data_IF_175046723528
#
_entry.id   IF_175046723528
#
_cell.length_a   1.000
_cell.length_b   1.000
_cell.length_c   1.000
_cell.angle_alpha   90.00
_cell.angle_beta   90.00
_cell.angle_gamma   90.00
#
_symmetry.space_group_name_H-M   'P 1'
#
loop_
_entity.id
_entity.type
_entity.pdbx_description
1 polymer ?
#
# COMPACT_ATOMS: atom_id res chain seq x y z
N UNK A 1 -9.86 30.41 -2.43
CA UNK A 1 -10.05 30.03 -4.27
C UNK A 1 -9.23 28.56 -4.29
N UNK A 2 -9.76 27.38 -5.14
CA UNK A 2 -8.57 26.47 -5.78
C UNK A 2 -7.61 26.96 -6.68
N UNK A 3 -7.48 28.66 -7.22
CA UNK A 3 -6.80 29.41 -7.78
C UNK A 3 -5.90 30.56 -6.93
N UNK A 4 -5.42 29.90 -5.96
CA UNK A 4 -4.73 30.81 -4.74
C UNK A 4 -3.89 29.30 -3.75
N UNK A 5 -4.32 28.46 -4.21
CA UNK A 5 -3.76 27.71 -3.33
C UNK A 5 -3.08 26.53 -4.78
N UNK A 6 -1.62 26.27 -4.39
CA UNK A 6 -0.49 25.04 -5.60
C UNK A 6 -1.39 23.45 -4.70
N UNK A 7 -1.20 22.99 -5.69
CA UNK A 7 -1.55 21.00 -5.13
C UNK A 7 -0.80 20.68 -5.25
N UNK A 8 -0.68 19.48 -4.27
CA UNK A 8 0.05 18.26 -4.11
C UNK A 8 -0.74 16.76 -4.51
N UNK A 9 -0.39 16.17 -5.34
CA UNK A 9 -1.04 14.90 -5.62
C UNK A 9 -0.43 14.42 -5.17
N UNK A 10 -0.64 13.10 -4.30
CA UNK A 10 -0.15 11.85 -4.25
C UNK A 10 -0.45 10.87 -4.90
N UNK A 11 0.30 9.98 -5.88
CA UNK A 11 -0.69 9.16 -6.82
C UNK A 11 0.50 7.92 -6.79
N UNK A 12 -0.04 6.32 -7.06
CA UNK A 12 0.88 5.47 -7.49
C UNK A 12 2.10 5.82 -8.69
N UNK A 13 3.40 5.27 -8.42
CA UNK A 13 4.34 5.31 -9.54
C UNK A 13 3.84 4.66 -10.81
N UNK A 14 3.02 3.47 -10.31
CA UNK A 14 2.38 3.37 -11.65
C UNK A 14 1.28 3.88 -12.53
N UNK A 15 1.17 5.12 -12.16
CA UNK A 15 -0.14 5.67 -12.68
C UNK A 15 0.41 6.01 -13.75
N UNK A 16 -0.82 5.49 -15.06
CA UNK A 16 -0.96 6.31 -16.29
C UNK A 16 -0.16 7.70 -16.46
N UNK A 17 1.04 8.01 -17.50
CA UNK A 17 0.88 9.60 -17.82
C UNK A 17 -0.47 10.22 -18.35
N UNK A 18 -0.85 9.73 -19.20
CA UNK A 18 -2.06 10.18 -19.67
C UNK A 18 -3.03 10.67 -18.91
N UNK A 19 -3.19 10.09 -17.71
CA UNK A 19 -4.18 10.21 -16.76
C UNK A 19 -3.64 11.91 -15.91
N UNK A 20 -2.19 11.85 -15.78
CA UNK A 20 -1.43 12.45 -15.14
C UNK A 20 -1.94 14.46 -15.67
N UNK A 21 -1.49 13.94 -17.29
CA UNK A 21 -1.94 15.15 -18.39
C UNK A 21 -3.42 15.48 -17.83
N UNK A 22 -4.50 14.57 -18.03
CA UNK A 22 -5.41 14.96 -17.88
C UNK A 22 -5.77 15.72 -16.58
N UNK A 23 -5.95 15.18 -15.22
CA UNK A 23 -5.59 15.29 -14.20
C UNK A 23 -4.91 17.33 -14.39
N UNK A 24 -3.48 17.49 -14.78
CA UNK A 24 -2.96 18.93 -15.27
C UNK A 24 -4.18 19.88 -15.67
N UNK A 25 -4.34 19.42 -16.86
CA UNK A 25 -5.27 20.25 -17.50
C UNK A 25 -6.45 20.82 -16.67
N UNK A 26 -6.88 19.88 -15.97
CA UNK A 26 -8.14 19.90 -15.16
C UNK A 26 -7.95 20.76 -14.47
N UNK A 27 -6.92 20.97 -13.97
CA UNK A 27 -6.25 21.82 -12.23
C UNK A 27 -5.65 22.92 -12.91
N UNK A 28 -4.62 23.25 -14.20
CA UNK A 28 -3.99 24.41 -14.48
C UNK A 28 -5.07 24.57 -15.36
N UNK A 29 -5.88 24.21 -16.45
CA UNK A 29 -6.57 25.20 -17.35
C UNK A 29 -7.77 25.82 -16.68
N UNK A 30 -8.77 24.77 -16.18
CA UNK A 30 -9.64 24.56 -15.92
C UNK A 30 -10.25 25.50 -14.62
N UNK A 31 -9.39 24.70 -13.62
CA UNK A 31 -9.42 25.25 -12.10
C UNK A 31 -8.62 26.77 -12.08
N UNK A 32 -7.54 26.95 -12.61
CA UNK A 32 -6.68 27.75 -12.92
C UNK A 32 -5.86 27.72 -11.39
N UNK A 33 -4.91 26.60 -11.01
CA UNK A 33 -4.46 26.39 -10.01
C UNK A 33 -2.75 26.72 -10.16
N UNK A 34 -1.92 27.75 -9.20
CA UNK A 34 -1.00 28.52 -9.88
C UNK A 34 0.19 27.25 -10.00
N UNK A 35 0.03 26.29 -9.43
CA UNK A 35 0.84 24.92 -9.44
C UNK A 35 0.46 23.37 -9.26
N UNK A 36 1.28 22.67 -9.94
CA UNK A 36 0.51 20.65 -9.43
C UNK A 36 2.30 20.25 -9.26
N UNK A 37 1.92 19.57 -8.07
CA UNK A 37 3.10 18.16 -7.91
C UNK A 37 3.02 17.17 -8.20
N UNK A 38 3.34 16.08 -8.51
CA UNK A 38 2.94 14.74 -8.19
C UNK A 38 4.28 14.27 -7.29
N UNK A 39 3.55 12.99 -5.99
CA UNK A 39 4.63 12.94 -5.75
C UNK A 39 4.06 11.03 -5.65
N UNK A 40 4.81 10.29 -5.64
CA UNK A 40 4.78 8.77 -5.51
C UNK A 40 4.24 8.37 -3.65
N UNK A 41 3.17 7.78 -4.05
CA UNK A 41 2.55 7.53 -2.14
C UNK A 41 3.30 6.40 -2.10
N UNK A 42 4.28 5.89 -2.11
CA UNK A 42 5.73 5.14 -1.46
C UNK A 42 6.67 6.06 -0.94
N UNK A 43 6.85 6.48 -1.66
CA UNK A 43 7.89 8.10 -1.44
C UNK A 43 7.09 8.85 -0.05
N UNK A 44 5.66 9.35 -0.25
CA UNK A 44 5.23 10.04 0.57
C UNK A 44 4.98 9.20 2.02
N UNK A 45 5.04 7.96 1.99
CA UNK A 45 4.90 7.34 3.31
C UNK A 45 5.81 7.33 4.46
N UNK A 46 7.19 7.38 3.33
CA UNK A 46 8.15 7.15 4.08
C UNK A 46 9.01 8.69 5.01
N UNK A 47 7.77 9.79 4.99
CA UNK A 47 8.35 10.92 5.11
C UNK A 47 7.67 11.21 6.49
N UNK A 48 6.96 10.63 7.21
CA UNK A 48 6.50 10.81 8.78
C UNK A 48 7.50 10.34 9.59
N UNK A 49 8.35 9.22 9.18
CA UNK A 49 8.97 8.14 9.20
C UNK A 49 10.75 8.69 9.76
N UNK A 50 10.93 9.56 9.02
CA UNK A 50 12.29 10.21 8.35
C UNK A 50 13.42 9.11 8.74
N UNK A 51 12.95 8.16 7.74
CA UNK A 51 13.88 6.55 6.91
C UNK A 51 15.11 6.98 6.32
N UNK A 52 15.92 6.76 6.99
CA UNK A 52 17.21 6.93 5.31
C UNK A 52 16.64 5.10 4.21
N UNK A 53 16.55 4.22 5.31
CA UNK A 53 15.93 3.18 4.15
C UNK A 53 14.58 2.79 4.97
N UNK A 54 13.70 2.34 3.52
CA UNK A 54 12.88 1.19 3.79
C UNK A 54 11.95 1.13 2.41
N UNK A 55 11.67 -0.23 2.91
CA UNK A 55 10.67 -1.42 2.25
C UNK A 55 9.37 -1.14 2.22
N UNK A 56 8.83 -0.09 2.12
CA UNK A 56 7.70 0.17 1.37
C UNK A 56 6.64 -1.02 0.85
N UNK A 57 5.53 -1.45 1.87
CA UNK A 57 4.82 -2.19 0.83
C UNK A 57 3.22 -1.18 0.82
N UNK A 58 2.63 -1.04 -0.37
CA UNK A 58 1.85 -0.46 -0.64
C UNK A 58 -0.07 -1.74 -0.63
N UNK A 59 -0.23 -2.18 0.03
CA UNK A 59 -1.61 -3.37 0.07
C UNK A 59 -2.59 -2.28 -0.69
N UNK A 60 -2.96 -2.54 -1.75
CA UNK A 60 -3.99 -1.90 -2.65
C UNK A 60 -5.04 -2.21 -1.88
N UNK A 61 -6.21 -1.64 -3.16
CA UNK A 61 -7.75 -2.68 -3.60
C UNK A 61 -7.45 -3.33 -4.98
N UNK A 62 -7.06 -3.01 -6.05
CA UNK A 62 -6.15 -4.07 -6.92
C UNK A 62 -5.13 -4.50 -7.05
N UNK A 63 -3.89 -4.03 -5.97
CA UNK A 63 -2.68 -4.86 -6.41
C UNK A 63 -2.21 -4.12 -5.14
N UNK A 64 -0.93 -5.07 -5.01
CA UNK A 64 0.01 -5.03 -4.13
C UNK A 64 1.42 -4.79 -4.67
N UNK A 65 1.76 -3.42 -4.33
CA UNK A 65 3.63 -2.70 -4.39
C UNK A 65 3.91 -2.63 -3.89
N UNK A 66 5.32 -3.50 -3.76
CA UNK A 66 6.75 -3.52 -3.07
C UNK A 66 7.86 -2.99 -3.54
N UNK A 67 8.19 -1.36 -2.90
CA UNK A 67 9.10 -0.70 -3.28
C UNK A 67 10.42 -0.37 -2.35
N UNK A 68 11.50 -0.92 -2.57
CA UNK A 68 12.68 -0.53 -1.43
C UNK A 68 13.15 1.01 -2.09
N UNK A 69 12.94 2.02 -1.09
CA UNK A 69 13.14 2.86 -1.14
C UNK A 69 15.12 3.02 -0.27
N UNK A 70 15.69 3.95 -0.75
CA UNK A 70 17.33 4.50 -0.29
C UNK A 70 17.23 6.13 -0.40
N UNK A 71 17.09 6.63 0.59
CA UNK A 71 17.20 8.38 0.83
C UNK A 71 18.71 8.06 0.61
N UNK A 72 19.33 8.56 -0.58
CA UNK A 72 20.59 9.04 -0.67
C UNK A 72 20.46 10.41 -0.16
N UNK A 73 20.88 11.39 1.34
CA UNK A 73 20.98 12.29 2.25
C UNK A 73 22.38 12.89 1.12
N UNK A 74 22.54 12.94 -0.10
CA UNK A 74 23.65 13.49 -0.50
C UNK A 74 24.99 13.95 0.04
N UNK A 75 25.34 13.16 0.49
CA UNK A 75 26.99 13.32 1.16
C UNK A 75 28.19 13.62 0.14
N UNK A 76 27.54 13.87 -0.92
CA UNK A 76 28.44 14.04 -2.61
C UNK A 76 28.79 15.26 -2.67
N UNK A 77 28.11 16.06 -1.49
CA UNK A 77 28.20 17.87 -1.71
C UNK A 77 29.06 18.27 -0.45
N UNK A 78 29.70 17.52 0.40
CA UNK A 78 30.10 18.38 1.54
C UNK A 78 31.14 18.68 1.25
N UNK A 79 31.55 19.05 0.03
CA UNK A 79 33.37 20.17 -0.47
C UNK A 79 32.61 21.22 -0.56
N UNK A 80 31.68 21.82 -0.91
CA UNK A 80 31.40 23.18 -1.09
C UNK A 80 30.62 23.94 -0.06
N UNK A 81 30.74 24.26 0.86
CA UNK A 81 29.67 25.47 1.79
C UNK A 81 29.12 26.28 0.97
N UNK A 82 27.75 26.85 1.60
CA UNK A 82 26.38 27.26 0.96
C UNK A 82 25.44 26.86 0.26
N UNK A 83 25.18 25.46 1.52
CA UNK A 83 23.53 25.26 1.15
C UNK A 83 23.23 25.01 2.17
N UNK A 84 21.99 25.99 2.35
CA UNK A 84 20.76 25.63 4.35
C UNK A 84 20.67 24.76 4.57
N UNK A 85 20.50 24.24 6.10
CA UNK A 85 20.29 23.19 6.11
C UNK A 85 18.67 23.08 6.03
N UNK A 86 17.95 24.07 5.46
CA UNK A 86 16.58 23.49 5.46
C UNK A 86 16.40 23.20 3.68
N UNK A 87 17.64 23.22 2.52
CA UNK A 87 17.56 22.73 1.21
C UNK A 87 18.09 21.03 1.03
N UNK A 88 18.19 20.18 2.72
CA UNK A 88 18.34 18.70 2.31
C UNK A 88 17.50 18.03 2.28
N UNK A 89 17.06 18.31 1.02
CA UNK A 89 15.22 17.91 0.83
C UNK A 89 15.98 16.22 -0.26
N UNK A 90 16.07 15.31 0.40
CA UNK A 90 15.97 14.05 0.01
C UNK A 90 16.17 13.77 -1.61
N UNK A 91 17.69 13.20 -2.19
CA UNK A 91 17.33 12.32 -3.15
C UNK A 91 16.96 11.24 -2.86
N UNK A 92 15.60 10.98 -2.81
CA UNK A 92 15.24 9.18 -2.38
C UNK A 92 15.22 8.69 -3.90
N UNK A 93 16.62 7.94 -4.20
CA UNK A 93 16.41 7.40 -5.15
C UNK A 93 15.34 6.41 -5.26
N UNK A 94 14.49 6.13 -5.60
CA UNK A 94 13.54 4.54 -5.63
C UNK A 94 14.20 3.86 -5.89
N UNK A 95 14.69 2.86 -5.80
CA UNK A 95 15.53 1.87 -6.60
C UNK A 95 14.59 0.96 -7.60
N UNK A 96 14.26 1.94 -8.66
CA UNK A 96 13.46 2.15 -9.65
C UNK A 96 13.82 -0.05 -10.38
N UNK A 97 14.79 -0.40 -9.91
CA UNK A 97 15.17 -1.80 -10.56
C UNK A 97 14.59 -3.13 -9.86
N UNK A 98 14.64 -2.47 -8.86
CA UNK A 98 13.77 -3.77 -7.97
C UNK A 98 12.78 -2.96 -7.04
N UNK A 99 11.92 -3.27 -7.89
CA UNK A 99 10.42 -3.46 -7.50
C UNK A 99 9.23 -4.05 -7.93
N UNK A 100 8.22 -4.99 -6.82
CA UNK A 100 7.56 -6.30 -7.27
C UNK A 100 6.15 -5.96 -7.32
N UNK A 101 5.37 -6.28 -7.82
CA UNK A 101 4.42 -6.37 -8.08
C UNK A 101 3.23 -7.59 -8.06
N UNK A 102 2.22 -7.46 -6.75
CA UNK A 102 1.23 -8.59 -6.87
C UNK A 102 0.05 -7.92 -7.20
N UNK A 103 -0.81 -9.11 -8.22
CA UNK A 103 -2.13 -8.99 -8.40
C UNK A 103 -3.33 -8.73 -7.04
N UNK A 104 -2.66 -9.66 -5.81
CA UNK A 104 -3.47 -9.54 -4.73
C UNK A 104 -3.66 -8.21 -3.80
N UNK A 105 -4.77 -7.79 -3.76
CA UNK A 105 -5.28 -6.69 -2.87
C UNK A 105 -6.65 -6.85 -2.21
N UNK A 106 -7.18 -5.36 -1.82
CA UNK A 106 -8.56 -6.10 -1.08
C UNK A 106 -9.68 -6.25 -2.32
N UNK A 107 -9.57 -6.53 -3.16
CA UNK A 107 -10.70 -6.86 -4.13
C UNK A 107 -10.42 -8.35 -3.99
N UNK A 108 -9.55 -9.10 -3.93
CA UNK A 108 -9.06 -10.40 -3.92
C UNK A 108 -10.03 -10.62 -2.87
N UNK A 109 -9.59 -10.19 -1.54
CA UNK A 109 -10.20 -10.47 -0.20
C UNK A 109 -11.64 -10.29 -0.32
N UNK A 110 -12.33 -9.41 -0.88
CA UNK A 110 -13.71 -9.12 -0.61
C UNK A 110 -14.46 -10.36 -2.11
N UNK A 111 -13.36 -10.85 -3.39
CA UNK A 111 -14.11 -11.39 -3.86
C UNK A 111 -13.87 -13.38 -3.35
N UNK A 112 -12.48 -13.31 -2.39
CA UNK A 112 -12.87 -14.67 -1.75
C UNK A 112 -14.33 -14.93 -0.69
N UNK A 113 -14.63 -13.59 0.19
CA UNK A 113 -15.64 -13.48 1.08
C UNK A 113 -16.56 -13.84 0.25
N UNK A 114 -16.65 -12.92 -0.63
CA UNK A 114 -18.71 -13.17 -1.85
C UNK A 114 -18.10 -14.68 -1.78
N UNK A 115 -17.04 -15.72 -2.37
CA UNK A 115 -17.27 -17.46 -2.50
C UNK A 115 -17.36 -18.10 -1.31
N UNK A 116 -17.15 -17.40 -0.31
CA UNK A 116 -17.41 -18.25 0.80
C UNK A 116 -18.68 -18.09 1.80
N UNK A 117 -19.06 -16.87 1.43
CA UNK A 117 -20.06 -16.81 1.74
C UNK A 117 -21.71 -17.22 0.73
N UNK A 118 -21.24 -17.84 -0.59
CA UNK A 118 -22.02 -18.73 -1.46
C UNK A 118 -22.12 -19.72 -0.62
N UNK A 119 -20.75 -20.33 -0.46
CA UNK A 119 -21.05 -22.26 -0.04
C UNK A 119 -21.84 -22.04 1.79
N UNK A 120 -20.80 -21.16 2.48
CA UNK A 120 -20.93 -21.69 3.93
C UNK A 120 -22.08 -19.98 4.46
N UNK A 121 -22.13 -19.27 3.80
CA UNK A 121 -23.33 -18.21 4.29
C UNK A 121 -24.86 -18.82 4.76
N UNK A 122 -25.53 -18.14 5.40
CA UNK A 122 -27.21 -18.34 5.91
C UNK A 122 -27.78 -17.23 6.66
N UNK A 123 -28.86 -17.08 6.26
CA UNK A 123 -29.87 -16.46 6.77
C UNK A 123 -30.98 -16.78 7.56
N UNK A 124 -31.12 -15.64 8.13
CA UNK A 124 -32.10 -16.23 9.67
C UNK A 124 -33.24 -15.32 9.40
N UNK A 125 -34.22 -15.51 9.08
CA UNK A 125 -35.42 -15.45 8.97
C UNK A 125 -36.78 -14.88 10.17
N UNK A 126 -36.04 -15.30 11.05
CA UNK A 126 -36.51 -16.04 12.41
C UNK A 126 -37.64 -16.87 12.68
N UNK A 127 -37.92 -17.64 11.28
CA UNK A 127 -38.86 -18.56 11.24
C UNK A 127 -38.03 -19.69 10.90
N UNK A 128 -36.48 -19.22 10.60
CA UNK A 128 -35.56 -21.07 10.38
C UNK A 128 -34.48 -19.91 9.61
N UNK A 129 -33.49 -21.33 9.38
CA UNK A 129 -32.28 -20.86 8.74
C UNK A 129 -32.32 -21.08 7.50
N UNK A 130 -32.02 -20.48 6.62
CA UNK A 130 -32.10 -20.69 4.97
C UNK A 130 -30.49 -20.30 4.48
N UNK A 131 -30.38 -20.88 3.04
CA UNK A 131 -29.80 -20.63 1.68
C UNK A 131 -29.98 -19.02 1.32
N UNK A 132 -28.65 -18.35 1.21
CA UNK A 132 -28.72 -17.13 0.35
C UNK A 132 -29.55 -17.35 -0.89
N UNK A 133 -30.06 -16.38 -1.08
CA UNK A 133 -31.49 -16.51 -2.72
C UNK A 133 -30.57 -15.13 -3.75
N UNK A 134 -30.72 -15.08 -4.57
CA UNK A 134 -30.24 -13.85 -5.43
C UNK A 134 -30.73 -12.64 -5.13
N UNK A 135 -31.94 -12.29 -4.58
CA UNK A 135 -32.53 -11.25 -3.87
C UNK A 135 -31.56 -10.89 -2.65
N UNK A 136 -31.09 -11.57 -1.68
CA UNK A 136 -30.19 -11.33 -0.73
C UNK A 136 -28.70 -10.72 -1.13
N UNK A 137 -28.24 -11.62 -2.54
CA UNK A 137 -27.20 -10.71 -3.25
C UNK A 137 -26.79 -9.45 -3.81
N UNK A 138 -28.46 -8.93 -3.76
CA UNK A 138 -28.91 -7.65 -4.31
C UNK A 138 -28.75 -6.49 -2.99
N UNK A 139 -29.31 -7.14 -2.20
CA UNK A 139 -29.35 -6.67 -0.68
C UNK A 139 -27.93 -6.32 -0.60
N UNK A 140 -27.14 -7.47 -0.53
CA UNK A 140 -25.32 -7.08 -0.27
C UNK A 140 -24.87 -6.71 -1.01
N UNK A 141 -24.73 -6.40 -1.70
CA UNK A 141 -24.38 -5.97 -3.05
C UNK A 141 -24.45 -4.00 -2.73
N UNK A 142 -26.24 -3.91 -2.83
CA UNK A 142 -26.31 -2.37 -2.51
C UNK A 142 -25.72 -1.35 -1.49
N UNK A 143 -25.80 -2.72 -0.54
CA UNK A 143 -25.79 -2.39 1.03
C UNK A 143 -24.16 -2.24 1.50
N UNK A 144 -23.30 -2.91 0.48
CA UNK A 144 -21.78 -3.29 0.48
C UNK A 144 -21.42 -3.69 1.44
N UNK A 145 -22.02 -5.05 2.18
CA UNK A 145 -22.06 -5.77 3.13
C UNK A 145 -20.77 -6.04 2.95
N UNK A 146 -20.20 -6.64 2.02
CA UNK A 146 -19.11 -7.36 1.98
C UNK A 146 -18.05 -6.39 2.42
N UNK A 147 -17.64 -5.41 1.74
CA UNK A 147 -16.76 -4.48 2.37
C UNK A 147 -16.44 -4.73 4.27
N UNK A 148 -18.14 -4.29 4.66
CA UNK A 148 -18.20 -4.18 6.00
C UNK A 148 -17.93 -5.69 6.57
N UNK A 149 -18.05 -6.59 5.84
CA UNK A 149 -17.47 -8.04 6.47
C UNK A 149 -15.46 -7.95 6.49
N UNK A 150 -15.06 -7.76 5.61
CA UNK A 150 -13.96 -7.71 5.47
C UNK A 150 -13.19 -6.68 6.62
N UNK A 151 -13.92 -5.29 6.89
CA UNK A 151 -13.02 -4.39 7.96
C UNK A 151 -13.43 -4.94 9.19
N UNK A 152 -14.94 -5.51 9.64
CA UNK A 152 -15.23 -5.43 10.95
C UNK A 152 -14.91 -6.87 11.58
N UNK A 153 -15.05 -7.85 10.42
CA UNK A 153 -15.33 -9.68 11.01
C UNK A 153 -13.89 -10.08 10.70
N UNK A 154 -13.76 -9.75 9.51
CA UNK A 154 -12.42 -10.82 8.79
C UNK A 154 -10.89 -10.45 10.21
N UNK A 155 -10.44 -11.38 10.11
CA UNK A 155 -8.87 -11.68 11.26
C UNK A 155 -7.95 -12.71 10.81
N UNK A 156 -6.46 -12.22 10.57
CA UNK A 156 -5.68 -13.05 9.94
C UNK A 156 -5.44 -14.41 11.21
N UNK A 157 -5.78 -15.36 11.10
CA UNK A 157 -5.23 -16.53 11.61
C UNK A 157 -3.62 -16.98 11.95
N UNK A 158 -3.17 -17.49 13.17
CA UNK A 158 -2.04 -17.49 13.48
C UNK A 158 -1.43 -18.76 11.95
N UNK A 159 -0.02 -18.46 11.90
CA UNK A 159 0.36 -19.57 11.12
C UNK A 159 0.20 -21.09 10.67
N UNK A 160 0.09 -21.17 12.05
CA UNK A 160 -0.36 -23.03 12.17
C UNK A 160 -1.84 -23.18 11.37
N UNK A 161 -2.68 -22.23 11.97
CA UNK A 161 -3.57 -22.82 11.55
C UNK A 161 -4.18 -22.43 10.34
N UNK A 162 -3.36 -21.24 9.38
CA UNK A 162 -3.92 -20.39 8.24
C UNK A 162 -3.06 -21.86 7.47
N UNK A 163 -2.19 -22.92 7.69
CA UNK A 163 -1.71 -23.63 6.68
C UNK A 163 -2.78 -24.88 6.92
N UNK A 164 -3.40 -25.26 7.80
CA UNK A 164 -3.93 -26.42 8.36
C UNK A 164 -5.38 -25.89 7.50
N UNK A 165 -5.56 -24.22 7.32
CA UNK A 165 -6.87 -24.46 6.34
C UNK A 165 -7.03 -24.29 4.92
N UNK A 166 -5.33 -24.07 4.08
CA UNK A 166 -4.82 -24.10 3.28
C UNK A 166 -4.77 -25.71 2.64
N UNK A 167 -4.53 -26.61 3.50
CA UNK A 167 -4.45 -28.16 3.34
C UNK A 167 -5.94 -28.53 3.67
N UNK A 168 -6.78 -28.43 4.40
CA UNK A 168 -7.71 -29.26 4.45
C UNK A 168 -8.62 -28.32 4.24
N UNK A 169 -9.26 -27.32 4.19
CA UNK A 169 -10.10 -26.14 3.84
C UNK A 169 -10.96 -26.32 5.43
N UNK A 170 -12.09 -26.12 5.14
CA UNK A 170 -13.50 -26.20 6.30
C UNK A 170 -13.02 -27.23 7.19
N UNK A 171 -12.20 -28.02 7.51
CA UNK A 171 -12.57 -29.49 7.83
C UNK A 171 -11.18 -29.70 8.68
N UNK A 172 -10.11 -28.59 8.49
CA UNK A 172 -8.74 -28.75 9.32
C UNK A 172 -8.91 -29.00 10.69
N UNK A 173 -9.59 -29.26 11.37
CA UNK A 173 -9.97 -29.97 12.63
C UNK A 173 -9.50 -29.13 13.87
N UNK A 174 -9.13 -27.70 13.86
CA UNK A 174 -9.28 -26.85 14.46
C UNK A 174 -10.44 -26.77 15.43
N UNK A 175 -10.77 -25.88 16.51
CA UNK A 175 -11.86 -25.44 16.92
C UNK A 175 -12.42 -24.48 16.14
N UNK A 176 -14.04 -24.53 16.11
CA UNK A 176 -14.37 -23.32 15.16
C UNK A 176 -14.46 -22.29 15.87
N UNK A 177 -14.40 -21.48 14.91
CA UNK A 177 -14.42 -19.62 15.48
C UNK A 177 -16.19 -19.26 15.53
N UNK A 178 -16.77 -18.21 16.32
CA UNK A 178 -17.80 -18.25 16.43
C UNK A 178 -17.95 -17.38 15.48
N UNK A 179 -19.67 -18.24 14.78
CA UNK A 179 -20.71 -17.17 13.75
C UNK A 179 -20.93 -15.64 14.17
N UNK A 180 -21.38 -14.56 13.20
CA UNK A 180 -21.50 -13.61 13.05
C UNK A 180 -22.98 -12.77 13.16
N UNK A 181 -24.13 -12.97 13.43
CA UNK A 181 -25.04 -12.08 12.64
C UNK A 181 -25.21 -10.41 12.43
N UNK A 182 -25.21 -10.34 11.02
CA UNK A 182 -25.27 -8.84 10.56
C UNK A 182 -27.04 -8.59 10.20
N UNK A 183 -27.24 -8.01 9.98
CA UNK A 183 -28.68 -6.88 9.70
C UNK A 183 -28.30 -7.28 8.14
N UNK A 184 -29.51 -8.08 7.36
CA UNK A 184 -29.84 -7.81 6.29
C UNK A 184 -31.37 -7.03 6.12
N UNK A 185 -31.29 -6.25 5.63
CA UNK A 185 -33.33 -5.66 5.91
C UNK A 185 -33.82 -5.93 7.24
N UNK A 186 -35.18 -6.96 7.21
CA UNK A 186 -35.38 -7.40 8.18
C UNK A 186 -35.00 -8.83 8.55
N UNK A 187 -33.73 -9.10 7.90
CA UNK A 187 -33.64 -10.44 8.02
C UNK A 187 -31.91 -10.41 8.69
N UNK A 188 -31.16 -11.35 9.28
CA UNK A 188 -29.65 -11.55 9.23
C UNK A 188 -28.99 -12.46 8.75
N UNK A 189 -28.11 -11.83 7.86
CA UNK A 189 -27.08 -12.97 7.36
C UNK A 189 -26.01 -13.75 8.56
N UNK A 190 -26.28 -15.05 8.78
CA UNK A 190 -25.09 -15.31 9.44
C UNK A 190 -23.33 -15.85 8.82
N UNK A 191 -22.61 -15.00 9.57
CA UNK A 191 -21.57 -15.12 8.83
C UNK A 191 -20.89 -15.97 9.62
N UNK A 192 -20.16 -17.62 9.13
CA UNK A 192 -19.92 -18.72 9.35
C UNK A 192 -18.14 -18.19 9.79
N UNK A 193 -17.95 -18.50 11.29
CA UNK A 193 -16.47 -18.41 11.81
C UNK A 193 -15.58 -18.68 10.97
N UNK A 194 -15.31 -19.59 10.00
CA UNK A 194 -14.72 -20.17 9.33
C UNK A 194 -14.42 -19.03 7.86
N UNK A 195 -15.51 -18.57 7.51
CA UNK A 195 -15.27 -17.25 6.68
C UNK A 195 -14.77 -16.28 7.18
N UNK A 196 -14.85 -15.81 8.00
CA UNK A 196 -13.84 -14.74 8.60
C UNK A 196 -12.20 -15.11 8.73
N UNK A 197 -12.06 -16.14 8.79
CA UNK A 197 -10.81 -16.49 9.08
C UNK A 197 -9.37 -17.28 7.49
N UNK A 198 -10.76 -17.78 6.80
CA UNK A 198 -9.99 -18.07 5.36
C UNK A 198 -9.86 -16.97 4.38
N UNK A 199 -10.84 -16.28 4.73
CA UNK A 199 -10.91 -14.71 3.87
C UNK A 199 -9.57 -14.29 3.60
N UNK A 200 -8.43 -14.51 4.83
CA UNK A 200 -7.43 -13.44 5.05
C UNK A 200 -6.43 -14.38 4.25
N UNK A 201 -6.97 -15.87 3.72
CA UNK A 201 -5.42 -16.53 3.08
C UNK A 201 -5.09 -16.30 2.21
N UNK A 202 -5.81 -15.15 1.22
CA UNK A 202 -5.32 -14.77 -0.12
C UNK A 202 -4.28 -13.90 0.05
N UNK A 203 -4.02 -13.20 1.21
CA UNK A 203 -2.60 -12.63 1.01
C UNK A 203 -1.33 -13.60 1.46
N UNK A 204 -1.44 -14.57 1.62
CA UNK A 204 -0.36 -16.03 2.51
C UNK A 204 -0.57 -17.03 1.76
N UNK A 205 -1.70 -17.23 0.40
CA UNK A 205 -1.17 -18.79 -0.28
C UNK A 205 0.16 -18.63 -1.07
N UNK A 206 0.41 -19.82 -1.08
CA UNK A 206 1.83 -19.73 -2.39
C UNK A 206 1.33 -20.62 -3.44
N UNK A 207 0.71 -19.39 -4.32
CA UNK A 207 0.05 -19.13 -6.23
C UNK A 207 1.43 -19.56 -7.11
N UNK A 208 1.14 -20.71 -7.66
CA UNK A 208 2.16 -20.41 -8.90
C UNK A 208 2.30 -19.10 -9.85
N UNK A 209 0.88 -19.06 -9.38
CA UNK A 209 0.84 -17.47 -10.65
C UNK A 209 0.80 -16.09 -10.11
N UNK A 210 0.50 -16.03 -8.99
CA UNK A 210 0.44 -14.43 -8.39
C UNK A 210 1.62 -14.76 -6.76
N UNK A 211 2.33 -14.21 -6.73
CA UNK A 211 3.07 -14.14 -5.73
C UNK A 211 2.60 -13.75 -4.39
N UNK A 212 2.63 -14.57 -3.11
CA UNK A 212 2.36 -13.84 -1.84
C UNK A 212 2.84 -12.27 -1.30
N UNK A 213 2.16 -11.77 -0.59
CA UNK A 213 3.04 -10.70 0.07
C UNK A 213 4.56 -11.19 0.67
N UNK A 214 3.95 -12.11 1.21
CA UNK A 214 5.53 -12.76 1.92
C UNK A 214 6.41 -13.19 1.12
N UNK A 215 5.96 -13.63 0.29
CA UNK A 215 7.17 -14.12 -1.35
C UNK A 215 7.90 -13.09 -1.99
N UNK A 216 6.97 -12.02 -2.00
CA UNK A 216 6.95 -10.60 -2.63
C UNK A 216 8.07 -9.59 -1.90
N UNK A 217 7.89 -9.42 -0.72
CA UNK A 217 9.23 -8.98 0.15
C UNK A 217 10.19 -9.67 0.01
N UNK A 218 10.11 -11.24 0.02
CA UNK A 218 11.40 -11.86 0.25
C UNK A 218 12.10 -11.85 -1.34
N UNK A 219 11.29 -12.00 -2.17
CA UNK A 219 11.93 -12.37 -3.43
C UNK A 219 12.89 -10.86 -4.06
N UNK A 220 12.24 -9.61 -3.49
CA UNK A 220 12.19 -8.39 -3.77
C UNK A 220 13.53 -8.09 -2.78
N UNK A 221 13.81 -8.16 -1.54
CA UNK A 221 15.09 -8.10 -0.61
C UNK A 221 16.14 -8.44 -0.98
N UNK A 222 15.93 -10.17 -1.68
CA UNK A 222 16.69 -11.30 -2.46
C UNK A 222 17.14 -9.92 -3.53
N UNK A 223 16.84 -9.11 -4.50
CA UNK A 223 17.23 -8.88 -5.46
C UNK A 223 17.93 -7.19 -5.15
N UNK A 224 17.77 -6.98 -3.99
CA UNK A 224 18.64 -6.07 -3.30
C UNK A 224 20.19 -6.17 -2.73
N UNK A 225 21.09 -5.37 -3.18
CA UNK A 225 22.37 -5.65 -2.58
C UNK A 225 22.53 -6.20 -1.30
N UNK A 226 23.54 -7.13 -1.23
CA UNK A 226 24.32 -7.57 0.36
C UNK A 226 23.65 -6.81 1.16
N UNK A 227 24.25 -5.39 1.37
CA UNK A 227 24.31 -4.62 2.52
C UNK A 227 23.19 -4.59 3.16
N UNK A 228 22.18 -3.73 2.19
CA UNK A 228 20.59 -3.43 1.99
C UNK A 228 19.95 -4.08 2.83
N UNK A 229 20.03 -5.50 2.53
CA UNK A 229 19.03 -6.53 2.81
C UNK A 229 18.54 -6.76 4.23
N UNK A 230 19.53 -6.56 5.33
CA UNK A 230 19.57 -6.37 6.52
C UNK A 230 18.48 -5.47 7.00
N UNK A 231 18.97 -4.35 6.51
CA UNK A 231 18.06 -3.17 6.68
C UNK A 231 16.85 -3.10 6.06
N UNK A 232 16.37 -3.31 4.84
CA UNK A 232 15.29 -3.75 4.64
C UNK A 232 14.15 -4.53 5.32
N UNK A 233 14.83 -5.77 5.63
CA UNK A 233 13.99 -6.47 6.74
C UNK A 233 13.66 -5.88 8.13
N UNK A 234 14.51 -4.94 8.85
CA UNK A 234 14.35 -4.39 9.89
C UNK A 234 13.59 -3.08 9.70
N UNK A 235 13.70 -2.45 8.18
CA UNK A 235 12.83 -0.93 7.97
C UNK A 235 11.49 -1.06 6.95
N UNK A 236 10.73 -2.23 7.29
CA UNK A 236 9.45 -2.36 6.48
C UNK A 236 8.25 -1.63 7.24
N UNK A 237 7.86 -0.69 5.89
CA UNK A 237 6.68 0.37 5.83
C UNK A 237 5.56 -0.51 5.53
N UNK A 238 4.59 -0.36 6.21
CA UNK A 238 2.96 -1.51 5.65
C UNK A 238 2.05 -0.47 5.40
N UNK A 239 1.44 0.08 3.96
CA UNK A 239 0.54 0.88 3.67
C UNK A 239 -0.71 0.16 3.07
N UNK A 240 -2.11 0.95 3.79
CA UNK A 240 -2.84 0.41 2.91
C UNK A 240 -4.23 -0.34 3.52
N UNK A 241 -5.07 -0.78 2.98
CA UNK A 241 -6.11 -1.03 4.51
C UNK A 241 -6.34 -2.49 4.57
N UNK A 242 -5.71 -3.04 3.86
CA UNK A 242 -5.44 -5.20 4.24
C UNK A 242 -4.82 -5.43 5.49
N UNK A 243 -3.35 -4.16 5.80
CA UNK A 243 -3.04 -4.05 6.46
C UNK A 243 -3.17 -3.99 7.91
N UNK A 244 -4.36 -3.02 8.24
CA UNK A 244 -5.47 -2.89 9.33
C UNK A 244 -5.77 -4.25 9.87
N UNK A 245 -5.85 -5.56 9.43
CA UNK A 245 -6.76 -6.73 9.91
C UNK A 245 -5.89 -6.82 10.73
N UNK A 246 -6.94 -7.38 12.12
CA UNK A 246 -6.30 -7.89 13.56
C UNK A 246 -4.94 -9.19 13.08
N UNK A 247 -4.26 -9.04 13.30
CA UNK A 247 -3.12 -10.06 13.03
C UNK A 247 -2.73 -10.24 11.49
N UNK A 248 -2.68 -9.55 11.34
CA UNK A 248 -2.03 -9.12 9.62
C UNK A 248 -0.30 -9.15 9.96
N UNK A 249 -0.06 -8.20 10.64
CA UNK A 249 1.33 -8.11 10.86
C UNK A 249 2.24 -9.70 11.79
N UNK A 250 1.69 -9.96 12.69
CA UNK A 250 2.33 -11.20 13.20
C UNK A 250 2.53 -12.00 12.21
N UNK A 251 1.24 -12.49 11.55
CA UNK A 251 1.32 -13.31 10.58
C UNK A 251 2.34 -13.10 9.13
N UNK A 252 2.13 -12.24 8.97
CA UNK A 252 3.10 -11.56 7.87
C UNK A 252 4.55 -11.62 8.12
N UNK A 253 4.74 -11.39 9.50
CA UNK A 253 6.38 -11.43 9.99
C UNK A 253 7.13 -13.34 10.09
N UNK A 254 5.87 -14.39 10.59
CA UNK A 254 6.13 -15.59 10.48
C UNK A 254 6.18 -16.40 9.48
N UNK A 255 5.29 -15.67 8.31
CA UNK A 255 5.67 -16.13 7.05
C UNK A 255 6.56 -16.05 6.10
N UNK A 256 6.81 -14.65 6.40
CA UNK A 256 8.44 -14.24 5.86
C UNK A 256 9.91 -14.90 6.63
N UNK A 257 9.50 -14.78 7.87
CA UNK A 257 10.11 -15.86 8.46
C UNK A 257 10.44 -17.41 8.25
N UNK A 258 9.52 -18.02 7.54
CA UNK A 258 9.43 -19.47 6.97
C UNK A 258 9.85 -19.26 5.86
N UNK A 259 9.23 -18.32 4.80
CA UNK A 259 10.16 -18.50 3.03
C UNK A 259 11.72 -18.37 3.37
N UNK A 260 12.31 -17.24 4.39
CA UNK A 260 13.61 -17.26 4.40
C UNK A 260 14.53 -18.29 4.54
N UNK A 261 13.90 -19.36 5.96
CA UNK A 261 14.66 -20.77 5.94
C UNK A 261 14.15 -21.56 4.41
N UNK A 262 13.08 -21.50 4.08
CA UNK A 262 12.82 -22.33 3.02
C UNK A 262 13.82 -21.97 1.85
N UNK A 263 14.18 -20.28 1.53
CA UNK A 263 14.79 -20.57 0.75
C UNK A 263 16.02 -20.72 0.65
N UNK A 264 16.79 -20.79 -0.60
CA UNK A 264 18.19 -21.74 -1.22
C UNK A 264 18.97 -20.53 -0.48
N UNK A 265 18.90 -19.29 -0.30
CA UNK A 265 19.94 -18.09 -0.06
C UNK A 265 20.24 -18.32 1.75
N UNK A 266 19.61 -19.09 2.20
CA UNK A 266 19.13 -19.17 4.18
C UNK A 266 19.78 -17.89 4.58
N UNK A 267 19.01 -16.79 4.66
CA UNK A 267 19.19 -15.72 5.07
C UNK A 267 19.06 -15.58 6.11
N UNK A 268 20.26 -15.11 7.17
CA UNK A 268 20.20 -15.22 8.14
C UNK A 268 19.84 -13.82 8.91
N UNK A 269 19.70 -12.95 8.01
CA UNK A 269 19.09 -11.62 8.35
C UNK A 269 17.83 -10.92 8.60
N UNK A 270 16.96 -12.27 8.59
CA UNK A 270 15.82 -12.09 8.55
C UNK A 270 15.23 -12.43 10.15
N UNK A 271 16.54 -12.53 11.17
CA UNK A 271 15.97 -12.97 12.62
C UNK A 271 15.59 -11.44 13.17
N UNK A 272 15.58 -10.18 12.33
CA UNK A 272 15.16 -8.84 13.00
C UNK A 272 13.92 -8.17 12.13
N UNK A 273 12.79 -8.71 11.45
CA UNK A 273 12.22 -8.21 10.93
C UNK A 273 10.95 -7.34 12.18
N UNK A 274 11.43 -5.82 11.42
CA UNK A 274 10.56 -4.74 12.01
C UNK A 274 9.67 -3.96 11.32
N UNK A 275 8.43 -3.50 11.76
CA UNK A 275 7.49 -2.73 11.06
C UNK A 275 7.49 -1.58 11.64
N UNK A 276 7.90 -0.32 10.55
CA UNK A 276 7.36 1.03 11.01
C UNK A 276 5.69 1.73 11.46
N UNK A 277 5.53 1.76 12.62
CA UNK A 277 4.21 2.20 13.13
C UNK A 277 4.16 3.32 14.14
N UNK A 278 3.52 4.14 14.10
CA UNK A 278 3.03 5.05 15.24
C UNK A 278 2.66 4.21 16.35
N UNK A 279 3.13 4.21 17.43
CA UNK A 279 2.27 3.79 18.49
C UNK A 279 1.13 4.32 18.79
N UNK A 280 -0.25 3.67 19.19
CA UNK A 280 -1.50 3.85 18.78
C UNK A 280 -2.24 4.62 18.09
N UNK A 281 -1.43 4.81 16.88
CA UNK A 281 -2.53 5.39 15.86
C UNK A 281 -2.58 4.61 14.80
N UNK A 282 -3.61 4.12 13.96
CA UNK A 282 -3.79 4.21 12.37
C UNK A 282 -3.78 4.68 11.52
N UNK A 283 -2.23 5.00 11.21
CA UNK A 283 -1.83 5.86 10.01
C UNK A 283 -1.58 4.81 8.64
N UNK A 284 -2.00 4.00 8.43
CA UNK A 284 -1.36 2.69 7.84
C UNK A 284 -2.26 3.05 6.54
N UNK A 285 -3.64 3.87 6.59
CA UNK A 285 -4.61 3.86 5.30
C UNK A 285 -4.60 5.22 4.79
N UNK A 286 -4.05 6.24 5.46
CA UNK A 286 -3.52 7.73 4.78
C UNK A 286 -2.36 8.21 5.17
N UNK A 287 -1.50 7.48 4.60
CA UNK A 287 -0.04 7.61 5.57
C UNK A 287 0.87 8.07 4.05
N UNK A 288 0.47 7.77 3.00
CA UNK A 288 0.91 8.60 2.01
C UNK A 288 0.14 9.92 1.78
N UNK A 289 -1.05 10.10 2.12
CA UNK A 289 -1.32 11.52 2.44
C UNK A 289 -0.95 12.17 3.19
N UNK A 290 -0.75 11.78 4.31
CA UNK A 290 0.11 12.03 5.35
C UNK A 290 1.68 12.35 4.88
N UNK A 291 2.08 11.90 4.60
CA UNK A 291 3.31 12.43 4.08
C UNK A 291 3.66 13.62 3.01
N UNK A 292 2.46 13.29 1.93
CA UNK A 292 2.28 14.10 1.07
C UNK A 292 1.99 15.87 1.42
N UNK A 293 0.78 15.52 3.16
CA UNK A 293 1.02 16.83 4.02
C UNK A 293 2.19 17.61 4.36
N UNK A 294 2.57 16.06 5.06
CA UNK A 294 4.52 16.97 4.89
C UNK A 294 4.78 17.58 3.86
N UNK A 295 5.12 17.09 2.61
CA UNK A 295 5.65 16.95 2.30
C UNK A 295 5.29 18.93 1.38
N UNK A 296 4.21 18.88 1.73
CA UNK A 296 3.11 20.43 0.86
C UNK A 296 3.32 21.41 1.62
N UNK A 297 3.62 21.04 2.91
CA UNK A 297 4.20 22.20 4.29
C UNK A 297 5.45 22.58 3.63
N UNK A 298 6.55 21.84 3.12
CA UNK A 298 7.62 22.37 2.46
C UNK A 298 7.63 23.67 1.30
N UNK A 299 6.98 24.35 1.56
CA UNK A 299 6.61 25.60 0.36
C UNK A 299 7.96 25.58 -0.26
N UNK A 300 9.33 25.65 -0.18
CA UNK A 300 10.38 25.77 -1.32
C UNK A 300 10.69 24.35 -2.07
N UNK A 301 10.52 23.50 -1.59
CA UNK A 301 10.47 22.10 -2.13
C UNK A 301 9.61 22.01 -3.28
N UNK A 302 7.89 22.17 -3.09
CA UNK A 302 7.33 22.37 -3.85
C UNK A 302 7.47 23.50 -4.70
N UNK A 303 7.65 24.56 -4.80
CA UNK A 303 8.00 25.44 -5.79
C UNK A 303 9.23 25.53 -6.73
N UNK A 304 10.19 24.84 -6.10
CA UNK A 304 11.41 23.61 -7.36
C UNK A 304 11.04 22.75 -8.16
N UNK A 305 9.80 22.36 -7.61
CA UNK A 305 9.66 20.74 -8.22
C UNK A 305 8.17 20.71 -8.78
N UNK A 306 7.40 22.11 -8.77
CA UNK A 306 5.48 21.91 -9.30
C UNK A 306 6.16 22.38 -10.39
N UNK A 307 5.26 21.81 -11.32
CA UNK A 307 4.55 22.56 -12.99
C UNK A 307 3.77 23.72 -12.63
N UNK A 308 5.00 24.97 -13.58
CA UNK A 308 3.51 26.17 -12.82
C UNK A 308 2.76 25.73 -14.16
N UNK A 309 1.44 26.83 -13.82
CA UNK A 309 0.55 27.09 -14.87
C UNK A 309 1.38 27.56 -16.15
N UNK A 310 1.93 28.50 -16.03
CA UNK A 310 2.60 29.15 -17.25
C UNK A 310 3.74 28.16 -18.23
N UNK A 311 4.24 27.24 -17.29
CA UNK A 311 5.20 26.13 -18.02
C UNK A 311 4.16 24.96 -18.82
N UNK A 312 3.05 24.67 -18.38
CA UNK A 312 2.21 24.12 -18.57
C UNK A 312 1.53 24.48 -19.98
N UNK A 313 1.40 25.96 -20.22
CA UNK A 313 0.42 26.86 -20.94
C UNK A 313 1.58 26.34 -22.47
N UNK A 314 2.88 26.73 -22.08
CA UNK A 314 3.51 26.83 -23.20
C UNK A 314 4.00 25.54 -23.58
N UNK A 315 4.36 24.59 -22.79
CA UNK A 315 4.94 23.09 -23.03
C UNK A 315 4.32 22.19 -23.15
N UNK A 316 3.20 22.22 -22.41
CA UNK A 316 2.05 21.21 -22.10
C UNK A 316 2.95 19.54 -21.86
N UNK A 317 3.97 19.55 -21.23
CA UNK A 317 4.81 18.51 -20.70
C UNK A 317 4.91 18.67 -19.39
N UNK A 318 4.60 17.36 -18.53
CA UNK A 318 4.82 16.67 -17.51
C UNK A 318 5.97 15.96 -17.34
N UNK A 319 6.52 16.11 -16.72
CA UNK A 319 7.96 15.65 -16.83
C UNK A 319 7.52 13.66 -16.06
N UNK A 320 7.78 12.92 -16.14
CA UNK A 320 7.57 11.87 -15.50
C UNK A 320 8.57 11.14 -14.74
N UNK A 321 8.39 10.69 -13.89
CA UNK A 321 9.69 10.21 -13.13
C UNK A 321 10.60 9.15 -13.55
N UNK A 322 10.45 8.60 -14.67
CA UNK A 322 11.16 7.86 -16.11
C UNK A 322 11.98 9.26 -16.29
N UNK A 323 11.80 10.49 -16.71
CA UNK A 323 12.08 11.60 -17.14
C UNK A 323 13.92 11.87 -16.19
N UNK A 324 13.55 12.26 -15.02
CA UNK A 324 14.12 12.16 -13.95
C UNK A 324 15.33 11.02 -14.46
N UNK A 325 15.10 9.95 -14.36
CA UNK A 325 16.15 9.14 -14.51
C UNK A 325 17.02 9.26 -15.38
N UNK A 326 16.59 9.50 -16.78
CA UNK A 326 17.74 10.36 -17.61
C UNK A 326 17.59 11.28 -18.09
N UNK A 327 17.29 12.22 -17.74
CA UNK A 327 17.42 13.59 -17.29
C UNK A 327 17.77 14.67 -16.30
N UNK A 328 17.97 13.76 -15.67
CA UNK A 328 18.42 14.11 -13.70
C UNK A 328 16.84 14.81 -13.62
N UNK A 329 16.69 15.05 -11.97
CA UNK A 329 15.54 16.17 -11.24
C UNK A 329 15.83 17.11 -12.04
N UNK A 330 15.13 17.85 -12.57
CA UNK A 330 14.67 19.61 -13.10
C UNK A 330 14.65 20.13 -11.64
N UNK A 331 15.71 20.63 -11.04
CA UNK A 331 15.84 20.92 -9.87
C UNK A 331 15.53 22.88 -10.50
N UNK A 332 14.73 23.10 -10.26
CA UNK A 332 14.28 24.40 -10.97
C UNK A 332 15.31 25.38 -10.68
N UNK A 333 15.84 25.99 -11.66
CA UNK A 333 17.23 27.15 -11.55
C UNK A 333 16.61 27.64 -10.80
N UNK A 334 17.44 28.42 -9.58
CA UNK A 334 17.49 28.69 -8.67
C UNK A 334 17.53 30.05 -8.77
N UNK A 335 16.45 30.52 -8.98
CA UNK A 335 16.45 32.39 -9.14
C UNK A 335 17.40 33.20 -7.77
N UNK A 336 18.57 32.74 -8.03
CA UNK A 336 19.64 33.64 -7.08
C UNK A 336 20.55 34.49 -7.71
N UNK A 337 20.11 34.87 -9.50
CA UNK A 337 20.26 36.09 -10.19
C UNK A 337 19.17 37.29 -10.13
N UNK A 338 18.88 37.78 -9.05
CA UNK A 338 18.76 39.23 -8.83
C UNK A 338 19.14 40.10 -7.57
#
# INVERSE_FOLDING_TARGET
MPRERRVVIVESLLTPTQFRETVCEALLEVLNVPSVLFIPSHLAATFPFNTEYALVVDVGYVETLAVPLKHEFASAFAHSLVIPPVLQIAESVTMLSCWELSSVGSRRLEDRVRELLKVHGRVDSGDGVRELKEDDWKIIEDSNVVEDICVRFVFCCPFERGQAIQANGAEHGLPPVKSVKVPLGAEFLIIPGFVREAACEVFFERSSEDPSIGQMIHTLVERCPLDLRKLMFESILLTGGPTLIPGFLGRLKEEIADIAKTSASKMKQCESIRFYRFPNQTTELYLGWLGGSMFGALQDAVRLRSVSREAWLEERILPDWTDYVQHGIPCGKPELDR
#
